data_IF_554621917387
#
_entry.id   IF_554621917387
#
_cell.length_a   1.000
_cell.length_b   1.000
_cell.length_c   1.000
_cell.angle_alpha   90.00
_cell.angle_beta   90.00
_cell.angle_gamma   90.00
#
_symmetry.space_group_name_H-M   'P 1'
#
loop_
_entity.id
_entity.type
_entity.pdbx_description
1 polymer ?
#
# COMPACT_ATOMS: atom_id res chain seq x y z
N UNK A 1 6.79 -14.32 2.73
CA UNK A 1 5.87 -13.42 3.14
C UNK A 1 6.54 -12.81 4.51
N UNK A 2 6.17 -13.30 5.79
CA UNK A 2 6.44 -12.30 7.14
C UNK A 2 8.28 -11.90 6.57
N UNK A 3 9.09 -12.52 6.69
CA UNK A 3 10.03 -11.47 6.44
C UNK A 3 10.36 -10.27 5.86
N UNK A 4 9.64 -10.70 3.88
CA UNK A 4 9.43 -9.93 3.15
C UNK A 4 8.46 -8.49 3.35
N UNK A 5 7.12 -9.07 4.32
CA UNK A 5 6.51 -8.04 5.10
C UNK A 5 7.22 -7.12 5.96
N UNK A 6 7.78 -7.86 7.15
CA UNK A 6 8.63 -7.27 7.84
C UNK A 6 10.23 -6.04 7.06
N UNK A 7 10.46 -6.94 5.75
CA UNK A 7 11.50 -5.91 5.46
C UNK A 7 10.88 -4.86 4.57
N UNK A 8 9.26 -4.49 4.11
CA UNK A 8 9.00 -3.57 3.91
C UNK A 8 8.55 -2.76 4.91
N UNK A 9 7.68 -2.98 5.77
CA UNK A 9 7.59 -2.36 7.25
C UNK A 9 8.68 -1.39 7.54
N UNK A 10 9.86 -2.07 7.52
CA UNK A 10 11.14 -1.28 8.05
C UNK A 10 11.71 -0.30 6.90
N UNK A 11 11.58 -0.16 5.56
CA UNK A 11 11.90 1.03 4.74
C UNK A 11 10.69 1.72 5.06
N UNK A 12 9.84 1.30 4.81
CA UNK A 12 9.13 2.77 4.83
C UNK A 12 9.43 3.26 6.20
N UNK A 13 9.05 3.06 7.07
CA UNK A 13 10.02 4.00 8.64
C UNK A 13 11.18 4.29 7.98
N UNK A 14 12.28 3.90 7.89
CA UNK A 14 13.40 4.33 7.30
C UNK A 14 12.74 5.49 6.08
N UNK A 15 11.98 5.34 6.05
CA UNK A 15 11.90 6.39 4.53
C UNK A 15 11.38 7.93 5.28
N UNK A 16 10.43 7.59 6.37
CA UNK A 16 9.78 8.71 6.93
C UNK A 16 10.63 9.24 7.67
N UNK A 17 11.71 8.43 8.07
CA UNK A 17 12.71 9.46 9.25
C UNK A 17 13.65 9.81 8.81
N UNK A 18 14.02 9.40 6.84
CA UNK A 18 14.65 10.16 6.33
C UNK A 18 14.10 11.54 5.75
N UNK A 19 12.71 11.26 4.99
CA UNK A 19 11.80 12.40 5.03
C UNK A 19 11.31 14.26 5.92
N UNK A 20 11.82 13.85 7.03
CA UNK A 20 11.76 14.80 7.94
C UNK A 20 10.91 16.27 7.92
N UNK A 21 9.60 15.50 7.43
CA UNK A 21 8.10 16.24 7.24
C UNK A 21 7.97 17.43 7.87
N UNK A 22 8.37 18.44 7.81
CA UNK A 22 7.80 19.24 8.82
C UNK A 22 6.39 20.49 7.95
N UNK A 23 5.94 20.60 8.73
CA UNK A 23 5.68 20.13 10.24
C UNK A 23 5.18 18.60 9.82
N UNK A 24 5.94 18.07 11.59
CA UNK A 24 6.19 16.64 11.53
C UNK A 24 3.91 16.47 11.45
N UNK A 25 4.02 16.09 9.90
CA UNK A 25 2.70 15.24 9.81
C UNK A 25 2.84 14.39 10.77
N UNK A 26 2.38 14.62 11.70
CA UNK A 26 1.99 13.30 12.68
C UNK A 26 1.40 12.13 11.98
N UNK A 27 2.39 11.35 11.50
CA UNK A 27 2.04 10.41 10.32
C UNK A 27 0.90 8.99 11.86
N UNK A 28 0.18 9.72 12.46
CA UNK A 28 -0.63 9.19 14.00
C UNK A 28 -1.55 10.09 13.94
N UNK A 29 -2.04 11.67 13.28
CA UNK A 29 -3.23 12.14 13.31
C UNK A 29 -4.24 11.20 12.75
N UNK A 30 -4.94 10.65 13.75
CA UNK A 30 -5.93 9.89 13.32
C UNK A 30 -7.13 10.39 12.35
N UNK A 31 -6.99 11.28 12.01
CA UNK A 31 -7.60 11.92 10.93
C UNK A 31 -7.51 12.27 9.47
N UNK A 32 -6.05 11.89 9.31
CA UNK A 32 -5.80 11.38 8.09
C UNK A 32 -5.55 10.11 7.62
N UNK A 33 -5.39 9.55 8.17
CA UNK A 33 -5.60 7.68 8.19
C UNK A 33 -6.87 7.47 8.26
N UNK A 34 -7.40 6.73 7.17
CA UNK A 34 -9.01 5.98 7.54
C UNK A 34 -8.30 5.30 8.55
N UNK A 35 -9.31 4.90 9.53
CA UNK A 35 -8.71 3.97 10.61
C UNK A 35 -9.44 2.97 9.89
N UNK A 36 -8.37 1.84 9.83
CA UNK A 36 -8.25 0.56 9.65
C UNK A 36 -8.53 -0.08 10.97
N UNK A 37 -9.83 -0.39 11.09
CA UNK A 37 -9.97 -0.91 12.22
C UNK A 37 -9.15 -1.85 12.52
N UNK A 38 -8.57 -1.86 13.58
CA UNK A 38 -7.30 -2.69 14.11
C UNK A 38 -8.08 -4.17 14.59
N UNK A 39 -9.08 -3.95 14.89
CA UNK A 39 -10.12 -5.23 15.78
C UNK A 39 -10.66 -5.38 13.88
N UNK A 40 -10.72 -5.23 12.58
CA UNK A 40 -11.32 -6.04 12.23
C UNK A 40 -10.03 -6.59 10.91
N UNK A 41 -9.76 -7.95 11.33
CA UNK A 41 -8.47 -8.30 10.35
C UNK A 41 -8.80 -8.18 9.27
N UNK A 42 -7.67 -8.13 8.18
CA UNK A 42 -8.35 -8.04 6.92
C UNK A 42 -8.36 -9.37 6.51
N UNK A 43 -10.18 -9.12 6.02
CA UNK A 43 -10.85 -10.57 5.92
C UNK A 43 -10.51 -11.42 4.44
N UNK A 44 -9.52 -11.93 4.66
CA UNK A 44 -8.90 -13.04 3.12
C UNK A 44 -7.97 -12.24 1.91
N UNK A 45 -7.56 -13.51 1.78
CA UNK A 45 -6.62 -13.03 0.80
C UNK A 45 -7.07 -12.16 -0.62
N UNK A 46 -8.35 -11.82 -0.99
CA UNK A 46 -8.99 -11.19 -2.14
C UNK A 46 -8.72 -9.79 -1.55
N UNK A 47 -8.77 -9.13 -0.07
CA UNK A 47 -8.79 -7.91 0.67
C UNK A 47 -7.43 -7.60 0.71
N UNK A 48 -6.41 -8.21 1.10
CA UNK A 48 -4.47 -8.26 1.09
C UNK A 48 -4.09 -7.83 -0.35
N UNK A 49 -4.66 -8.05 -1.00
CA UNK A 49 -4.50 -8.35 -2.70
C UNK A 49 -5.25 -7.41 -3.40
N UNK A 50 -6.40 -6.53 -2.93
CA UNK A 50 -7.17 -5.01 -3.21
C UNK A 50 -6.22 -4.18 -2.42
N UNK A 51 -5.73 -4.73 -1.07
CA UNK A 51 -4.90 -3.52 -0.30
C UNK A 51 -3.81 -3.07 -1.50
N UNK A 52 -2.75 -4.18 -1.48
CA UNK A 52 -1.79 -4.11 -2.05
C UNK A 52 -1.15 -3.22 -3.39
N UNK A 53 -2.88 -3.83 -3.90
CA UNK A 53 -2.44 -3.35 -5.30
C UNK A 53 -3.01 -1.75 -5.31
N UNK A 54 -3.85 -1.25 -4.34
CA UNK A 54 -4.08 0.36 -3.75
C UNK A 54 -2.47 0.48 -3.54
N UNK A 55 -2.01 0.32 -2.89
CA UNK A 55 -0.74 0.91 -2.31
C UNK A 55 0.71 0.35 -3.68
N UNK A 56 0.40 -0.06 -4.37
CA UNK A 56 0.79 -0.13 -5.81
C UNK A 56 0.47 1.09 -6.65
N UNK A 57 -0.48 1.57 -6.73
CA UNK A 57 -0.99 2.30 -7.42
C UNK A 57 -0.27 3.60 -6.95
N UNK A 58 -0.44 4.14 -5.79
CA UNK A 58 -0.02 5.18 -4.63
C UNK A 58 1.51 5.64 -5.02
N UNK A 59 2.17 3.86 -4.76
CA UNK A 59 3.73 4.45 -5.07
C UNK A 59 4.04 4.67 -6.94
N UNK A 60 2.95 4.38 -7.48
CA UNK A 60 3.44 4.61 -8.87
C UNK A 60 3.79 6.11 -8.89
N UNK A 61 2.68 6.81 -8.22
CA UNK A 61 2.66 8.52 -8.61
C UNK A 61 3.72 9.19 -7.68
N UNK A 62 4.32 8.30 -7.21
CA UNK A 62 5.55 8.84 -6.41
C UNK A 62 7.01 9.13 -7.34
N UNK A 63 7.67 10.48 -6.98
CA UNK A 63 8.57 9.97 -7.77
C UNK A 63 10.00 9.08 -7.77
N UNK A 64 10.31 8.71 -8.66
CA UNK A 64 11.50 7.41 -9.08
C UNK A 64 12.33 8.01 -8.15
N UNK A 65 13.11 7.67 -7.02
CA UNK A 65 14.05 7.77 -6.28
C UNK A 65 13.89 6.78 -4.94
N UNK A 66 14.17 7.02 -3.71
CA UNK A 66 13.99 6.14 -2.46
C UNK A 66 12.96 4.98 -2.27
N UNK A 67 11.84 5.11 -3.21
CA UNK A 67 10.32 4.51 -3.14
C UNK A 67 10.79 3.61 -4.31
N UNK A 68 11.67 3.22 -5.07
CA UNK A 68 11.82 2.41 -6.11
C UNK A 68 11.88 0.69 -5.58
N UNK A 69 12.74 0.80 -4.72
CA UNK A 69 12.86 -0.44 -3.93
C UNK A 69 11.38 -0.82 -3.32
N UNK A 70 10.97 -0.18 -2.35
CA UNK A 70 9.10 -0.41 -2.44
C UNK A 70 8.50 -0.83 -3.09
N UNK A 71 8.63 0.10 -4.28
CA UNK A 71 7.54 -0.43 -5.67
C UNK A 71 7.69 -1.75 -5.79
N UNK A 72 9.54 -2.52 -6.10
CA UNK A 72 9.81 -3.66 -6.34
C UNK A 72 9.24 -4.94 -5.35
N UNK A 73 10.01 -4.27 -4.07
CA UNK A 73 9.13 -5.50 -2.72
C UNK A 73 7.88 -5.74 -2.68
N UNK A 74 6.88 -4.47 -2.97
CA UNK A 74 5.77 -4.92 -2.89
C UNK A 74 4.96 -5.75 -4.59
N UNK A 75 5.51 -5.24 -5.28
CA UNK A 75 5.05 -6.25 -6.25
C UNK A 75 5.83 -7.35 -6.54
N UNK A 76 6.62 -7.68 -5.95
CA UNK A 76 6.89 -9.16 -5.55
C UNK A 76 5.74 -10.18 -4.33
N UNK A 77 5.67 -8.78 -3.01
CA UNK A 77 4.78 -9.53 -2.85
C UNK A 77 3.04 -9.80 -3.07
N UNK A 78 2.46 -9.01 -3.69
CA UNK A 78 1.21 -9.11 -4.44
C UNK A 78 1.32 -10.08 -5.50
N UNK A 79 2.20 -10.41 -6.52
CA UNK A 79 2.47 -11.23 -7.50
C UNK A 79 2.35 -12.59 -6.26
N UNK A 80 3.02 -12.59 -5.73
CA UNK A 80 2.95 -14.13 -4.41
C UNK A 80 1.69 -14.05 -4.09
N UNK A 81 0.39 -13.13 -3.63
CA UNK A 81 -0.41 -13.44 -3.56
C UNK A 81 -1.41 -13.41 -4.64
N UNK A 82 -1.22 -13.27 -5.47
CA UNK A 82 -1.87 -13.73 -6.64
C UNK A 82 -1.80 -14.71 -7.36
N UNK A 83 -0.46 -15.51 -7.09
CA UNK A 83 -0.64 -16.75 -7.37
C UNK A 83 -0.84 -17.64 -6.94
N UNK A 84 -1.17 -16.85 -5.15
CA UNK A 84 -1.82 -18.34 -4.27
C UNK A 84 -3.15 -17.82 -4.33
N UNK A 85 -4.03 -17.05 -5.33
CA UNK A 85 -5.21 -16.68 -4.94
C UNK A 85 -5.95 -17.69 -6.48
N UNK A 86 -4.72 -17.97 -7.46
CA UNK A 86 -4.94 -18.66 -8.58
C UNK A 86 -4.70 -20.20 -8.28
N UNK A 87 -4.14 -20.48 -7.35
CA UNK A 87 -3.76 -21.90 -7.00
C UNK A 87 -5.23 -22.05 -5.97
N UNK A 88 -5.31 -21.52 -4.83
CA UNK A 88 -6.53 -21.61 -4.65
C UNK A 88 -7.51 -21.59 -5.06
N UNK A 89 -7.97 -21.21 -6.25
CA UNK A 89 -9.43 -20.36 -7.25
C UNK A 89 -10.18 -19.54 -6.76
N UNK A 90 -9.44 -18.94 -5.73
CA UNK A 90 -10.22 -17.62 -5.77
C UNK A 90 -10.85 -16.88 -6.25
N UNK A 91 -11.99 -16.52 -6.79
CA UNK A 91 -12.30 -14.76 -7.33
C UNK A 91 -12.11 -14.01 -6.99
N UNK A 92 -11.12 -12.60 -7.54
CA UNK A 92 -11.06 -11.60 -7.39
C UNK A 92 -12.46 -11.09 -7.75
N UNK A 93 -12.67 -10.41 -6.46
CA UNK A 93 -13.78 -8.82 -6.48
C UNK A 93 -12.84 -7.81 -6.95
N UNK A 94 -13.54 -6.73 -8.42
CA UNK A 94 -13.12 -5.64 -8.26
C UNK A 94 -13.09 -4.83 -7.50
N UNK A 95 -11.82 -4.08 -7.08
CA UNK A 95 -11.69 -3.26 -5.83
C UNK A 95 -12.67 -1.96 -6.13
N UNK A 96 -14.14 -1.95 -5.16
CA UNK A 96 -14.76 -0.89 -5.47
C UNK A 96 -14.29 -0.06 -5.52
N UNK A 97 -13.04 0.87 -4.90
CA UNK A 97 -12.46 2.28 -4.61
C UNK A 97 -11.84 2.43 -5.83
N UNK A 98 -11.68 1.74 -6.77
CA UNK A 98 -10.66 1.79 -8.08
C UNK A 98 -10.57 3.52 -9.02
N UNK A 99 -12.05 3.60 -8.86
CA UNK A 99 -12.26 4.81 -10.24
C UNK A 99 -11.99 6.23 -8.70
N UNK A 100 -12.17 6.08 -7.53
CA UNK A 100 -12.06 7.11 -6.69
C UNK A 100 -10.91 7.42 -5.87
N UNK A 101 -9.95 6.37 -5.89
CA UNK A 101 -8.85 6.69 -5.74
C UNK A 101 -7.39 7.23 -6.80
N UNK A 102 -7.81 6.79 -8.08
CA UNK A 102 -7.60 7.34 -9.65
C UNK A 102 -7.81 8.80 -9.69
N UNK A 103 -9.02 9.43 -9.32
CA UNK A 103 -9.32 10.92 -9.19
C UNK A 103 -8.34 11.69 -7.91
N UNK A 104 -8.68 11.17 -6.95
CA UNK A 104 -7.80 11.49 -5.71
C UNK A 104 -6.37 11.71 -6.15
N UNK A 105 -5.67 10.47 -7.05
CA UNK A 105 -4.47 11.05 -7.34
C UNK A 105 -4.07 11.96 -8.08
N UNK A 106 -4.99 11.75 -8.81
CA UNK A 106 -4.58 12.95 -9.95
C UNK A 106 -4.81 14.31 -9.36
N UNK A 107 -5.71 15.05 -9.17
CA UNK A 107 -6.06 16.14 -7.68
C UNK A 107 -5.01 16.06 -6.81
N UNK A 108 -4.25 15.78 -6.67
CA UNK A 108 -3.37 15.45 -5.77
C UNK A 108 -1.42 15.46 -6.50
N UNK A 109 -1.68 14.89 -8.13
CA UNK A 109 -0.34 15.04 -8.82
C UNK A 109 0.48 16.24 -8.54
N UNK A 110 -0.13 17.65 -8.75
CA UNK A 110 0.02 18.79 -8.69
C UNK A 110 0.44 19.73 -8.59
N UNK A 111 0.63 19.31 -7.28
CA UNK A 111 1.43 20.03 -5.64
C UNK A 111 2.85 19.72 -5.87
#
# INVERSE_FOLDING_TARGET
VKLQADTIIHRIKEHNEKLKLSPKILIGDSELYPEVPADKPIQGLGSIVDTLTTFQKILQTLPKGHVSQLHNDMSTLLEYFKDRMTFMRCTLKEPANGKSLGAFLEDNATH
#
